data_IF_539294660782
#
_entry.id   IF_539294660782
#
_cell.length_a   1.000
_cell.length_b   1.000
_cell.length_c   1.000
_cell.angle_alpha   90.00
_cell.angle_beta   90.00
_cell.angle_gamma   90.00
#
_symmetry.space_group_name_H-M   'P 1'
#
loop_
_entity.id
_entity.type
_entity.pdbx_description
1 polymer ?
#
# COMPACT_ATOMS: atom_id res chain seq x y z
N UNK A 1 -34.80 -33.42 -67.86
CA UNK A 1 -33.22 -33.58 -67.20
C UNK A 1 -32.90 -32.41 -66.44
N UNK A 2 -33.69 -32.53 -65.05
CA UNK A 2 -32.87 -32.49 -63.96
C UNK A 2 -31.68 -30.85 -63.93
N UNK A 3 -32.37 -30.06 -63.86
CA UNK A 3 -31.79 -28.72 -62.94
C UNK A 3 -31.89 -29.02 -61.14
N UNK A 4 -30.63 -29.79 -60.76
CA UNK A 4 -30.38 -30.54 -59.33
C UNK A 4 -30.50 -28.49 -58.74
N UNK A 5 -30.97 -28.16 -57.83
CA UNK A 5 -31.34 -27.12 -56.89
C UNK A 5 -30.51 -27.54 -55.95
N UNK A 6 -29.35 -26.72 -56.14
CA UNK A 6 -28.44 -26.61 -54.19
C UNK A 6 -29.20 -26.04 -53.57
N UNK A 7 -29.26 -27.11 -51.79
CA UNK A 7 -29.45 -26.58 -50.97
C UNK A 7 -29.13 -25.42 -50.51
N UNK A 8 -29.19 -24.20 -50.22
CA UNK A 8 -28.98 -23.59 -50.02
C UNK A 8 -28.90 -23.77 -48.20
N UNK A 9 -27.71 -23.97 -47.64
CA UNK A 9 -27.15 -24.05 -46.46
C UNK A 9 -27.16 -22.43 -46.07
N UNK A 10 -27.59 -22.49 -44.28
CA UNK A 10 -26.95 -21.24 -43.67
C UNK A 10 -25.79 -20.98 -44.31
N UNK A 11 -25.63 -19.75 -44.01
CA UNK A 11 -24.07 -19.56 -44.46
C UNK A 11 -23.31 -19.60 -43.29
N UNK A 12 -21.87 -20.16 -43.66
CA UNK A 12 -21.03 -20.97 -41.88
C UNK A 12 -20.95 -19.53 -41.01
N UNK A 13 -21.58 -19.89 -40.02
CA UNK A 13 -21.13 -18.64 -38.48
C UNK A 13 -20.01 -19.18 -38.01
N UNK A 14 -19.83 -17.88 -37.70
CA UNK A 14 -18.12 -17.58 -37.30
C UNK A 14 -17.61 -18.07 -35.87
N UNK A 15 -16.88 -18.78 -35.82
CA UNK A 15 -16.86 -19.18 -34.07
C UNK A 15 -16.43 -17.78 -33.11
N UNK A 16 -17.35 -17.47 -32.08
CA UNK A 16 -17.33 -16.62 -31.11
C UNK A 16 -16.06 -16.71 -30.46
N UNK A 17 -15.07 -18.22 -30.50
CA UNK A 17 -13.55 -18.26 -29.85
C UNK A 17 -12.80 -17.65 -30.38
N UNK A 18 -12.56 -18.33 -31.47
CA UNK A 18 -11.72 -18.83 -32.34
C UNK A 18 -11.34 -18.63 -34.05
N UNK A 19 -12.73 -17.35 -34.26
CA UNK A 19 -12.44 -16.20 -35.67
C UNK A 19 -12.43 -15.04 -34.85
N UNK A 20 -10.59 -14.55 -35.07
CA UNK A 20 -10.62 -13.14 -34.34
C UNK A 20 -10.18 -12.42 -35.48
N UNK A 21 -10.90 -11.09 -35.49
CA UNK A 21 -10.60 -9.78 -35.93
C UNK A 21 -9.25 -9.00 -35.22
N UNK A 22 -8.27 -9.76 -36.57
CA UNK A 22 -7.42 -8.58 -36.03
C UNK A 22 -7.17 -7.36 -35.93
N UNK A 23 -6.09 -6.78 -35.63
CA UNK A 23 -5.40 -5.37 -35.08
C UNK A 23 -3.67 -5.04 -35.72
N UNK A 24 -3.89 -4.04 -36.24
CA UNK A 24 -1.74 -4.38 -36.73
C UNK A 24 -1.79 -2.78 -35.69
N UNK A 25 -0.71 -2.83 -34.85
CA UNK A 25 0.58 -1.71 -34.21
C UNK A 25 1.58 -1.45 -35.18
N UNK A 26 2.14 -0.72 -34.73
CA UNK A 26 3.25 -0.53 -35.41
C UNK A 26 4.49 0.27 -34.20
N UNK A 27 5.01 -0.46 -33.51
CA UNK A 27 6.23 -0.04 -32.17
C UNK A 27 7.16 -0.15 -32.41
N UNK A 28 8.55 1.07 -32.42
CA UNK A 28 9.67 1.69 -33.19
C UNK A 28 9.65 0.77 -34.88
N UNK A 29 10.42 -0.10 -34.62
CA UNK A 29 10.58 -0.71 -36.33
C UNK A 29 10.02 -2.13 -36.74
N UNK A 30 8.83 -2.57 -35.74
CA UNK A 30 8.22 -3.92 -35.56
C UNK A 30 6.98 -3.41 -35.75
N UNK A 31 5.91 -4.35 -36.87
CA UNK A 31 4.48 -4.88 -36.87
C UNK A 31 3.90 -5.92 -36.02
N UNK A 32 3.23 -5.23 -35.52
CA UNK A 32 2.46 -6.24 -34.29
C UNK A 32 0.91 -6.74 -34.88
N UNK A 33 0.35 -8.28 -34.81
CA UNK A 33 -0.95 -8.44 -35.43
C UNK A 33 -0.92 -9.40 -34.27
N UNK A 34 -2.98 -8.84 -33.65
CA UNK A 34 -2.97 -9.34 -32.63
C UNK A 34 -4.74 -9.22 -32.72
N UNK A 35 -5.01 -10.13 -31.99
CA UNK A 35 -7.26 -9.72 -31.97
C UNK A 35 -7.55 -8.88 -31.18
N UNK A 36 -8.20 -8.16 -31.81
CA UNK A 36 -9.10 -6.60 -31.36
C UNK A 36 -9.57 -6.63 -30.15
N UNK A 37 -10.17 -7.92 -30.21
CA UNK A 37 -11.52 -8.49 -28.96
C UNK A 37 -10.54 -7.82 -27.49
N UNK A 38 -9.15 -9.05 -27.54
CA UNK A 38 -8.56 -8.42 -26.48
C UNK A 38 -8.57 -7.12 -26.21
N UNK A 39 -7.86 -5.95 -26.49
CA UNK A 39 -7.77 -4.72 -26.50
C UNK A 39 -9.17 -4.07 -25.87
N UNK A 40 -10.33 -4.49 -26.69
CA UNK A 40 -11.75 -4.13 -26.30
C UNK A 40 -11.82 -4.57 -25.09
N UNK A 41 -11.56 -5.79 -25.00
CA UNK A 41 -12.46 -6.49 -23.49
C UNK A 41 -11.10 -5.80 -22.27
N UNK A 42 -9.89 -5.17 -22.24
CA UNK A 42 -9.40 -5.08 -21.14
C UNK A 42 -8.97 -3.35 -21.07
N UNK A 43 -9.76 -2.23 -21.68
CA UNK A 43 -10.02 -1.12 -21.64
C UNK A 43 -11.06 -1.11 -21.97
N UNK A 44 -11.88 -0.42 -20.93
CA UNK A 44 -13.28 0.12 -21.21
C UNK A 44 -13.46 1.47 -21.54
N UNK A 45 -12.52 2.20 -21.90
CA UNK A 45 -12.41 3.37 -22.47
C UNK A 45 -11.66 3.92 -23.66
N UNK A 46 -10.36 3.54 -23.78
CA UNK A 46 -9.13 4.19 -24.51
C UNK A 46 -9.32 3.26 -25.46
N UNK A 47 -9.74 1.98 -25.77
CA UNK A 47 -10.13 1.43 -26.83
C UNK A 47 -11.45 1.30 -27.76
N UNK A 48 -12.17 1.80 -26.66
CA UNK A 48 -14.05 1.36 -27.05
C UNK A 48 -13.61 2.74 -27.82
N UNK A 49 -13.38 3.98 -27.08
CA UNK A 49 -14.03 5.52 -28.11
C UNK A 49 -13.05 5.43 -29.26
N UNK A 50 -11.77 4.99 -29.30
CA UNK A 50 -10.75 5.33 -30.27
C UNK A 50 -11.41 4.12 -31.66
N UNK A 51 -11.79 3.02 -31.23
CA UNK A 51 -12.42 2.05 -32.08
C UNK A 51 -14.30 2.11 -32.54
N UNK A 52 -14.78 2.90 -31.55
CA UNK A 52 -16.17 3.19 -32.08
C UNK A 52 -16.35 4.91 -32.23
N UNK A 53 -15.56 5.13 -33.30
CA UNK A 53 -15.61 6.46 -34.13
C UNK A 53 -16.67 6.62 -35.17
N UNK A 54 -18.14 7.07 -35.01
CA UNK A 54 -18.85 6.67 -36.55
C UNK A 54 -18.38 7.42 -37.18
N UNK A 55 -17.96 6.24 -38.49
CA UNK A 55 -18.14 6.76 -40.50
C UNK A 55 -17.55 8.09 -40.50
N UNK A 56 -16.56 8.37 -41.19
CA UNK A 56 -16.44 9.27 -41.45
C UNK A 56 -15.13 9.87 -41.84
N UNK A 57 -14.10 10.02 -42.42
CA UNK A 57 -13.06 10.31 -43.29
C UNK A 57 -11.23 9.41 -42.27
N UNK A 58 -10.24 9.21 -43.50
CA UNK A 58 -8.98 8.84 -42.58
C UNK A 58 -8.58 8.00 -41.57
N UNK A 59 -9.34 9.08 -40.45
CA UNK A 59 -8.69 8.05 -39.40
C UNK A 59 -8.97 6.83 -38.89
N UNK A 60 -10.32 6.30 -39.97
CA UNK A 60 -10.70 4.91 -40.22
C UNK A 60 -9.85 3.49 -40.77
N UNK A 61 -8.55 3.53 -41.03
CA UNK A 61 -7.74 3.07 -41.89
C UNK A 61 -7.34 2.42 -40.32
N UNK A 62 -6.77 3.24 -39.32
CA UNK A 62 -5.64 2.91 -38.55
C UNK A 62 -5.74 1.68 -37.87
N UNK A 63 -4.75 0.52 -37.50
CA UNK A 63 -4.88 -0.52 -37.26
C UNK A 63 -5.92 -1.88 -38.16
N UNK A 64 -6.51 -1.25 -39.40
CA UNK A 64 -7.24 -2.37 -39.97
C UNK A 64 -5.89 -3.64 -40.63
N UNK A 65 -4.87 -2.68 -40.95
CA UNK A 65 -3.90 -3.75 -41.89
C UNK A 65 -2.12 -3.76 -41.69
N UNK A 66 -1.92 -4.49 -42.57
CA UNK A 66 0.03 -4.09 -42.39
C UNK A 66 0.61 -2.89 -43.06
N UNK A 67 -0.74 -1.85 -44.25
CA UNK A 67 -0.48 -0.54 -44.37
C UNK A 67 -0.62 0.55 -43.55
N UNK A 68 -1.62 -0.10 -43.13
CA UNK A 68 -2.43 1.36 -41.76
C UNK A 68 -2.65 0.86 -40.64
N UNK A 69 -1.16 0.29 -39.77
CA UNK A 69 -0.76 0.00 -38.79
C UNK A 69 -1.26 0.98 -37.43
N UNK A 70 -2.01 1.04 -36.49
CA UNK A 70 -2.05 1.87 -35.07
C UNK A 70 -0.32 2.14 -34.69
N UNK A 71 0.49 3.41 -34.85
CA UNK A 71 1.47 3.92 -34.83
C UNK A 71 1.73 4.32 -33.51
N UNK A 72 2.71 3.65 -32.32
CA UNK A 72 2.67 3.81 -31.13
C UNK A 72 4.47 4.39 -30.55
N UNK A 73 4.92 5.49 -31.49
CA UNK A 73 6.19 5.82 -31.38
C UNK A 73 7.00 6.72 -29.88
N UNK A 74 6.05 6.71 -29.34
CA UNK A 74 6.92 7.05 -27.87
C UNK A 74 6.52 5.99 -27.29
N UNK A 75 6.24 4.56 -27.49
CA UNK A 75 6.23 2.71 -27.05
C UNK A 75 7.60 2.51 -27.21
N UNK A 76 8.36 1.52 -26.61
CA UNK A 76 9.24 0.66 -26.81
C UNK A 76 8.93 -0.48 -26.93
N UNK A 77 9.40 -1.19 -27.88
CA UNK A 77 8.90 -2.75 -28.19
C UNK A 77 8.65 -3.75 -27.38
N UNK A 78 9.76 -3.56 -26.36
CA UNK A 78 9.81 -4.61 -25.29
C UNK A 78 8.78 -4.42 -24.43
N UNK A 79 8.36 -2.98 -24.32
CA UNK A 79 7.28 -2.65 -23.21
C UNK A 79 5.88 -3.50 -24.07
N UNK A 80 6.07 -3.45 -25.13
CA UNK A 80 4.63 -3.64 -25.87
C UNK A 80 4.64 -5.01 -25.57
N UNK A 81 5.53 -6.12 -26.23
CA UNK A 81 5.37 -7.30 -25.70
C UNK A 81 5.49 -7.67 -24.61
N UNK A 82 5.81 -7.09 -23.70
CA UNK A 82 5.40 -7.52 -22.16
C UNK A 82 4.37 -7.92 -22.03
N UNK A 83 3.40 -6.54 -22.38
CA UNK A 83 1.75 -6.60 -22.25
C UNK A 83 1.16 -7.87 -23.24
N UNK A 84 1.81 -8.16 -24.27
CA UNK A 84 1.44 -8.78 -25.49
C UNK A 84 1.11 -10.24 -24.55
N UNK A 85 2.63 -10.28 -23.97
CA UNK A 85 2.96 -12.14 -23.46
C UNK A 85 1.65 -12.52 -22.37
N UNK A 86 1.13 -11.18 -21.67
CA UNK A 86 0.00 -11.42 -20.74
C UNK A 86 -1.37 -11.55 -21.12
N UNK A 87 -1.55 -11.02 -22.82
CA UNK A 87 -3.01 -10.83 -22.95
C UNK A 87 -2.80 -11.87 -24.10
N UNK A 88 -1.85 -12.25 -24.86
CA UNK A 88 -1.85 -13.37 -25.92
C UNK A 88 -1.03 -14.56 -25.44
N UNK A 89 -1.08 -15.12 -24.42
CA UNK A 89 -0.04 -16.31 -23.54
C UNK A 89 -0.08 -17.23 -25.05
N UNK A 90 1.59 -17.54 -25.19
CA UNK A 90 1.24 -18.94 -26.46
C UNK A 90 2.11 -20.02 -25.43
N UNK A 91 1.81 -21.20 -25.60
CA UNK A 91 2.29 -22.26 -25.21
C UNK A 91 2.96 -22.47 -24.44
N UNK A 92 4.40 -22.70 -25.56
CA UNK A 92 6.12 -21.99 -24.86
C UNK A 92 6.04 -21.17 -23.80
N UNK A 93 5.12 -20.32 -23.63
CA UNK A 93 5.41 -19.10 -22.54
C UNK A 93 5.00 -19.20 -21.62
N UNK A 94 3.94 -20.32 -21.00
CA UNK A 94 3.00 -20.72 -19.75
C UNK A 94 2.92 -22.30 -19.60
N UNK A 95 3.38 -23.45 -20.11
CA UNK A 95 2.96 -24.85 -20.09
C UNK A 95 4.25 -24.75 -19.84
N UNK A 96 5.05 -24.83 -18.62
CA UNK A 96 6.20 -25.73 -18.13
C UNK A 96 5.72 -27.14 -17.40
N UNK A 97 7.22 -27.87 -17.08
CA UNK A 97 7.12 -29.30 -16.51
C UNK A 97 6.32 -29.16 -15.21
N UNK A 98 6.00 -28.10 -14.61
CA UNK A 98 5.33 -28.16 -13.18
C UNK A 98 4.43 -26.92 -13.32
N UNK A 99 3.53 -26.86 -13.85
CA UNK A 99 2.03 -26.22 -14.69
C UNK A 99 1.83 -25.56 -15.35
N UNK A 100 0.41 -24.55 -15.19
CA UNK A 100 0.40 -22.95 -15.76
C UNK A 100 0.83 -22.13 -15.20
N UNK A 101 1.83 -21.98 -15.89
CA UNK A 101 2.52 -20.32 -15.25
C UNK A 101 3.09 -19.01 -15.70
N UNK A 102 2.49 -18.04 -16.12
CA UNK A 102 3.42 -16.97 -16.85
C UNK A 102 4.47 -16.78 -16.19
N UNK A 103 5.59 -16.98 -16.63
CA UNK A 103 7.16 -16.53 -16.31
C UNK A 103 7.65 -15.56 -16.70
N UNK A 104 7.23 -14.28 -16.26
CA UNK A 104 7.52 -12.55 -16.63
C UNK A 104 9.19 -12.42 -15.40
N UNK A 105 10.02 -11.62 -15.78
CA UNK A 105 10.86 -10.73 -15.42
C UNK A 105 10.13 -9.89 -14.65
N UNK A 106 10.83 -9.53 -13.60
CA UNK A 106 10.40 -7.77 -12.67
C UNK A 106 9.92 -6.98 -13.89
N UNK A 107 11.34 -6.74 -15.02
CA UNK A 107 11.45 -5.28 -16.04
C UNK A 107 10.08 -5.81 -17.16
N UNK A 108 9.50 -6.88 -17.25
CA UNK A 108 8.59 -7.23 -17.81
C UNK A 108 7.43 -7.01 -17.12
N UNK A 109 6.93 -7.27 -15.97
CA UNK A 109 5.90 -7.14 -15.30
C UNK A 109 5.40 -5.25 -15.28
N UNK A 110 7.12 -5.22 -15.00
CA UNK A 110 7.26 -3.34 -14.77
C UNK A 110 6.34 -2.95 -16.29
N UNK A 111 6.87 -3.53 -17.18
CA UNK A 111 6.44 -2.84 -18.48
C UNK A 111 4.83 -3.24 -18.90
N UNK A 112 4.44 -4.07 -17.96
CA UNK A 112 3.23 -4.51 -18.23
C UNK A 112 2.30 -3.41 -16.89
N UNK A 113 2.46 -3.07 -16.27
CA UNK A 113 2.15 -2.49 -15.60
C UNK A 113 2.30 -0.99 -15.58
N UNK A 114 3.36 -0.16 -16.70
CA UNK A 114 3.03 1.03 -17.41
C UNK A 114 2.01 0.93 -18.21
N UNK A 115 2.68 0.09 -19.00
CA UNK A 115 1.23 0.32 -20.02
C UNK A 115 -0.21 -0.30 -19.78
N UNK A 116 -0.60 -1.21 -18.78
CA UNK A 116 -2.10 -1.02 -18.23
C UNK A 116 -2.45 0.03 -17.65
N UNK A 117 -1.47 1.16 -16.85
CA UNK A 117 -1.82 2.32 -16.25
C UNK A 117 -1.96 3.09 -17.04
N UNK A 118 -1.47 3.42 -18.45
CA UNK A 118 -1.55 4.17 -19.56
C UNK A 118 -3.14 3.74 -20.36
N UNK A 119 -3.05 2.79 -20.43
CA UNK A 119 -4.66 2.30 -21.09
C UNK A 119 -5.45 2.16 -20.41
N UNK A 120 -5.09 2.03 -19.11
CA UNK A 120 -6.42 2.41 -18.36
C UNK A 120 -7.06 0.48 -18.09
N UNK A 121 -6.09 -0.39 -18.12
CA UNK A 121 -6.81 -2.09 -18.08
C UNK A 121 -6.98 -2.50 -17.05
N UNK A 122 -7.64 -1.93 -16.08
CA UNK A 122 -7.53 -2.06 -14.85
C UNK A 122 -7.53 -3.49 -14.08
N UNK A 123 -8.09 -4.25 -14.90
CA UNK A 123 -7.73 -6.16 -14.38
C UNK A 123 -6.16 -6.84 -14.52
N UNK A 124 -5.49 -6.24 -15.85
CA UNK A 124 -3.97 -6.60 -15.91
C UNK A 124 -3.76 -5.78 -15.18
N UNK A 125 -3.72 -4.70 -14.89
CA UNK A 125 -2.80 -3.34 -13.72
C UNK A 125 -2.93 -3.72 -12.49
N UNK A 126 -4.35 -4.35 -12.04
CA UNK A 126 -4.01 -4.78 -10.87
C UNK A 126 -3.63 -6.42 -10.57
N UNK A 127 -3.72 -7.39 -11.90
CA UNK A 127 -2.48 -8.65 -12.09
C UNK A 127 -1.36 -8.53 -11.82
N UNK A 128 -0.84 -7.23 -12.77
CA UNK A 128 0.76 -6.60 -12.92
C UNK A 128 1.50 -6.54 -11.47
N UNK A 129 0.68 -5.39 -10.81
CA UNK A 129 0.73 -5.03 -9.03
C UNK A 129 0.48 -6.48 -8.49
N UNK A 130 -0.14 -7.61 -8.48
CA UNK A 130 0.05 -8.58 -7.39
C UNK A 130 1.06 -9.51 -7.82
N UNK A 131 1.65 -9.74 -9.49
CA UNK A 131 2.63 -10.48 -9.51
C UNK A 131 3.83 -10.01 -9.16
N UNK A 132 4.13 -8.40 -9.28
CA UNK A 132 5.41 -7.83 -8.58
C UNK A 132 5.10 -7.45 -7.33
N UNK A 133 4.00 -7.74 -6.72
CA UNK A 133 3.95 -7.83 -5.14
C UNK A 133 4.68 -9.07 -4.53
N UNK A 134 4.81 -10.05 -5.57
CA UNK A 134 5.09 -11.41 -5.13
C UNK A 134 6.94 -11.04 -4.95
N UNK A 135 7.15 -11.92 -3.46
CA UNK A 135 8.48 -12.03 -2.58
C UNK A 135 9.73 -12.05 -3.98
N UNK A 136 9.06 -13.13 -5.01
CA UNK A 136 10.51 -13.58 -5.72
C UNK A 136 10.47 -12.68 -6.70
N UNK A 137 9.81 -11.31 -6.96
CA UNK A 137 10.52 -9.80 -7.34
C UNK A 137 10.67 -9.00 -6.98
N UNK A 138 11.04 -8.91 -5.21
CA UNK A 138 11.17 -8.59 -4.57
C UNK A 138 11.82 -6.81 -4.90
N UNK A 139 11.01 -5.82 -4.08
CA UNK A 139 11.60 -4.49 -4.52
C UNK A 139 11.96 -3.60 -3.65
N UNK A 140 13.17 -2.77 -3.58
CA UNK A 140 13.58 -1.91 -2.05
C UNK A 140 12.57 -1.00 -1.70
N UNK A 141 12.46 -0.90 -0.41
CA UNK A 141 11.87 0.08 0.46
C UNK A 141 11.35 1.41 -0.82
N UNK A 142 12.99 1.74 -1.12
CA UNK A 142 12.92 2.88 -2.16
C UNK A 142 12.39 2.85 -3.49
N UNK A 143 12.48 1.73 -3.81
CA UNK A 143 11.94 1.58 -5.25
C UNK A 143 10.54 1.11 -5.25
N UNK A 144 9.64 0.50 -4.26
CA UNK A 144 8.57 0.89 -3.48
C UNK A 144 7.49 2.21 -3.47
N UNK A 145 8.63 2.76 -2.83
CA UNK A 145 8.07 4.42 -3.07
C UNK A 145 8.11 5.42 -4.03
N UNK A 146 9.10 4.82 -4.67
CA UNK A 146 9.23 5.71 -6.43
C UNK A 146 8.25 5.10 -7.46
N UNK A 147 7.70 3.97 -7.16
CA UNK A 147 7.21 3.15 -8.30
C UNK A 147 5.47 3.19 -7.93
N UNK A 148 5.09 3.11 -6.63
CA UNK A 148 4.02 3.74 -6.08
C UNK A 148 3.65 5.18 -6.65
N UNK A 149 4.33 6.15 -6.67
CA UNK A 149 4.30 7.67 -6.94
C UNK A 149 3.67 7.37 -8.27
N UNK A 150 5.14 6.62 -9.00
CA UNK A 150 4.64 7.11 -10.40
C UNK A 150 3.18 6.15 -10.96
N UNK A 151 3.10 4.91 -10.40
CA UNK A 151 1.74 4.40 -10.95
C UNK A 151 0.49 4.37 -10.25
N UNK A 152 0.62 5.05 -8.95
CA UNK A 152 -0.18 5.17 -8.08
C UNK A 152 -0.74 3.82 -7.48
N UNK A 153 -0.23 3.74 -6.70
CA UNK A 153 0.11 1.66 -6.31
C UNK A 153 -0.09 2.42 -4.74
N UNK A 154 -1.04 2.54 -3.83
CA UNK A 154 -1.15 2.93 -2.23
C UNK A 154 -0.74 2.14 -1.40
N UNK A 155 -0.79 0.85 -1.78
CA UNK A 155 -0.54 -0.67 -0.99
C UNK A 155 1.33 -0.42 -0.99
N UNK A 156 2.00 0.05 -1.88
CA UNK A 156 3.59 0.11 -2.31
C UNK A 156 3.87 0.79 -1.15
N UNK A 157 3.15 2.16 -1.80
CA UNK A 157 3.57 3.68 -0.41
C UNK A 157 3.83 3.20 0.46
N UNK A 158 2.33 2.22 1.32
CA UNK A 158 2.23 2.26 2.42
C UNK A 158 3.27 1.33 3.20
N UNK A 159 3.74 0.04 2.02
CA UNK A 159 4.50 -1.05 2.72
C UNK A 159 5.82 -0.14 2.78
N UNK A 160 6.35 0.40 1.62
CA UNK A 160 7.69 1.49 1.23
C UNK A 160 8.11 2.34 2.58
N UNK A 161 6.94 2.98 3.09
CA UNK A 161 6.88 3.68 4.45
C UNK A 161 7.57 2.79 5.36
N UNK A 162 6.63 1.33 5.63
CA UNK A 162 6.51 0.94 6.77
C UNK A 162 7.96 0.44 6.59
N UNK A 163 8.24 -0.36 5.81
CA UNK A 163 9.65 -0.60 5.42
C UNK A 163 10.78 0.44 5.90
N UNK A 164 11.17 1.37 5.57
CA UNK A 164 12.25 2.83 5.94
C UNK A 164 11.91 3.19 7.11
N UNK A 165 10.66 3.29 7.98
CA UNK A 165 10.34 2.93 9.50
C UNK A 165 11.10 2.21 10.12
N UNK A 166 11.51 1.10 9.73
CA UNK A 166 11.75 -0.07 10.26
C UNK A 166 13.45 -0.47 9.95
N UNK A 167 14.04 0.65 8.81
CA UNK A 167 15.43 0.21 8.44
C UNK A 167 16.20 1.52 9.20
N UNK A 168 17.65 1.24 9.64
CA UNK A 168 18.50 1.50 10.15
C UNK A 168 20.12 1.28 9.61
N UNK A 169 20.79 2.08 9.03
CA UNK A 169 20.36 3.54 8.83
C UNK A 169 20.05 3.61 7.70
N UNK A 170 19.05 5.15 7.72
CA UNK A 170 18.69 5.61 6.64
C UNK A 170 19.12 6.79 6.42
N UNK A 171 19.79 7.06 4.98
CA UNK A 171 20.05 8.45 4.06
C UNK A 171 18.88 9.34 3.90
N UNK A 172 18.91 10.35 4.91
CA UNK A 172 18.00 11.73 4.54
C UNK A 172 18.23 12.37 3.16
N UNK A 173 19.25 11.78 2.61
CA UNK A 173 18.89 12.99 1.36
C UNK A 173 18.49 12.79 0.09
N UNK A 174 19.12 10.96 0.15
CA UNK A 174 18.39 10.19 -1.18
C UNK A 174 16.51 10.19 -0.74
N UNK A 175 16.65 9.77 0.43
CA UNK A 175 14.76 9.72 0.81
C UNK A 175 14.27 11.32 0.59
N UNK A 176 14.79 12.50 1.04
CA UNK A 176 14.38 13.81 0.44
C UNK A 176 14.59 14.09 -1.41
N UNK A 177 15.51 13.33 -1.54
CA UNK A 177 15.17 13.70 -3.07
C UNK A 177 14.52 12.72 -3.61
N UNK A 178 13.81 11.94 -3.75
CA UNK A 178 13.08 11.17 -3.88
C UNK A 178 11.75 11.22 -3.59
N UNK A 179 11.52 11.74 -2.26
CA UNK A 179 9.89 11.53 -1.98
C UNK A 179 9.30 12.91 -1.62
N UNK A 180 10.23 14.16 -1.58
CA UNK A 180 10.15 15.28 -1.25
C UNK A 180 10.31 15.20 0.11
N UNK A 181 10.56 16.39 0.56
CA UNK A 181 11.00 16.94 2.48
C UNK A 181 9.72 17.07 2.90
N UNK A 182 9.08 17.13 3.07
CA UNK A 182 7.58 16.74 3.39
C UNK A 182 7.55 15.37 3.88
N UNK A 183 7.32 14.95 3.01
CA UNK A 183 7.39 13.07 3.23
C UNK A 183 8.41 12.38 3.97
N UNK A 184 9.86 13.11 3.18
CA UNK A 184 10.65 12.33 4.30
C UNK A 184 10.51 13.11 5.86
N UNK A 185 10.42 14.05 6.58
CA UNK A 185 9.91 14.38 7.69
C UNK A 185 8.82 13.79 8.47
N UNK A 186 7.76 13.69 7.51
CA UNK A 186 6.95 12.75 8.10
C UNK A 186 7.53 11.07 8.74
N UNK A 187 8.15 10.27 7.38
CA UNK A 187 8.83 9.46 7.77
C UNK A 187 9.64 9.23 8.97
N UNK A 188 10.50 10.94 8.91
CA UNK A 188 11.20 10.65 10.47
C UNK A 188 10.88 10.83 12.09
N UNK A 189 9.61 11.51 11.70
CA UNK A 189 8.38 11.85 12.64
C UNK A 189 8.21 10.59 13.45
N UNK A 190 7.77 9.58 12.01
CA UNK A 190 7.07 8.19 12.37
C UNK A 190 8.25 7.24 13.25
N UNK A 191 9.29 7.10 12.77
CA UNK A 191 10.73 6.52 12.93
C UNK A 191 10.88 7.17 14.29
N UNK A 192 11.13 8.53 14.68
CA UNK A 192 11.20 8.81 16.05
C UNK A 192 10.14 8.64 17.19
N UNK A 193 9.21 8.18 17.21
CA UNK A 193 8.08 7.63 17.82
C UNK A 193 8.23 6.10 17.77
N UNK A 194 8.51 5.06 16.96
CA UNK A 194 8.95 4.23 16.97
C UNK A 194 10.06 3.71 17.46
N UNK A 195 11.05 4.59 17.60
CA UNK A 195 11.91 3.80 18.25
C UNK A 195 11.88 4.64 20.11
N UNK A 196 10.95 4.91 20.43
CA UNK A 196 10.15 4.82 21.91
C UNK A 196 9.66 3.96 21.75
N UNK A 197 9.36 3.09 21.22
CA UNK A 197 7.95 1.87 22.02
C UNK A 197 8.91 0.90 22.03
N UNK A 198 8.17 0.53 23.91
CA UNK A 198 8.72 -0.12 24.60
C UNK A 198 9.16 -1.93 23.89
N UNK A 199 9.54 -2.30 23.89
CA UNK A 199 10.14 -3.72 23.02
C UNK A 199 9.17 -4.68 23.18
N UNK A 200 8.16 -4.78 24.46
CA UNK A 200 7.17 -5.74 24.52
C UNK A 200 5.94 -5.06 24.21
N UNK A 201 5.63 -4.12 22.84
CA UNK A 201 4.88 -3.87 22.81
C UNK A 201 4.64 -4.14 21.10
N UNK A 202 4.99 -5.47 21.04
CA UNK A 202 4.89 -5.95 19.52
C UNK A 202 3.44 -6.21 19.54
N UNK A 203 3.51 -6.01 18.13
CA UNK A 203 1.55 -6.15 17.89
C UNK A 203 1.35 -7.35 18.14
N UNK A 204 0.09 -7.89 18.51
CA UNK A 204 -1.09 -8.78 18.99
C UNK A 204 -0.74 -9.24 20.04
N UNK A 205 0.13 -8.71 21.01
CA UNK A 205 0.32 -9.03 22.58
C UNK A 205 -0.62 -8.14 23.26
N UNK A 206 -1.64 -7.31 22.69
CA UNK A 206 -2.44 -6.57 23.44
C UNK A 206 -1.83 -5.99 24.95
N UNK A 207 -0.30 -5.41 24.84
CA UNK A 207 0.22 -4.58 25.48
C UNK A 207 0.25 -3.31 24.74
N UNK A 208 -0.20 -2.15 25.41
CA UNK A 208 -0.30 -0.89 24.96
C UNK A 208 0.55 -0.05 25.52
N UNK A 209 1.18 0.62 25.14
CA UNK A 209 2.32 1.81 25.47
C UNK A 209 1.74 3.17 25.60
N UNK A 210 2.09 4.03 26.38
CA UNK A 210 1.54 5.60 26.62
C UNK A 210 2.56 6.13 27.17
N UNK A 211 2.99 7.70 26.79
CA UNK A 211 4.02 8.73 27.38
C UNK A 211 3.55 8.79 28.97
N UNK A 212 4.22 9.13 29.90
CA UNK A 212 4.02 9.31 31.28
C UNK A 212 3.11 10.90 31.34
N UNK A 213 3.89 11.68 30.30
CA UNK A 213 2.95 13.20 30.29
C UNK A 213 1.51 12.83 30.00
N UNK A 214 1.27 12.01 29.63
CA UNK A 214 -0.58 11.69 29.17
C UNK A 214 -1.32 11.30 30.16
N UNK A 215 -0.94 10.59 31.25
CA UNK A 215 -1.42 10.41 32.43
C UNK A 215 -2.59 11.85 33.06
N UNK A 216 -3.78 12.04 32.75
CA UNK A 216 -4.64 12.89 33.25
C UNK A 216 -5.49 12.59 34.14
N UNK A 217 -6.32 13.77 35.08
CA UNK A 217 -7.13 13.68 36.13
C UNK A 217 -8.51 12.65 35.62
N UNK A 218 -9.30 11.55 36.49
CA UNK A 218 -10.27 10.63 35.16
C UNK A 218 -11.40 11.89 36.70
N UNK A 219 -11.36 12.30 37.32
CA UNK A 219 -12.41 13.32 38.66
C UNK A 219 -12.77 14.49 37.41
N UNK A 220 -11.67 15.04 36.62
CA UNK A 220 -12.25 15.69 36.13
C UNK A 220 -12.00 16.08 34.11
N UNK A 221 -12.54 17.19 33.42
CA UNK A 221 -12.24 17.24 31.90
C UNK A 221 -10.68 17.09 31.73
N UNK A 222 -9.91 17.81 32.59
CA UNK A 222 -8.31 18.40 32.56
C UNK A 222 -7.82 18.28 31.12
N UNK A 223 -7.42 18.55 30.44
CA UNK A 223 -6.34 18.45 29.40
C UNK A 223 -4.94 19.16 30.16
N UNK A 224 -5.00 19.09 31.00
CA UNK A 224 -3.61 19.25 32.07
C UNK A 224 -3.00 17.69 32.15
N UNK A 225 -1.55 17.29 32.11
CA UNK A 225 -0.90 16.71 33.16
C UNK A 225 -0.89 16.08 34.28
N UNK A 226 -1.83 14.99 35.05
CA UNK A 226 -0.86 14.47 36.35
C UNK A 226 -0.24 15.38 36.90
N UNK A 227 1.16 14.85 36.19
CA UNK A 227 2.32 15.24 36.76
C UNK A 227 2.97 16.40 36.04
N UNK A 228 3.53 17.63 36.75
CA UNK A 228 3.85 18.40 35.52
C UNK A 228 6.00 18.17 35.41
N UNK A 229 6.02 17.01 35.84
CA UNK A 229 7.53 16.58 35.36
C UNK A 229 7.19 15.28 34.01
N UNK A 230 8.26 15.75 33.01
CA UNK A 230 8.00 14.61 32.02
C UNK A 230 8.61 13.43 32.65
N UNK A 231 9.19 13.14 33.43
CA UNK A 231 9.60 11.72 33.89
C UNK A 231 9.36 11.43 35.42
N UNK A 232 9.09 10.05 36.09
CA UNK A 232 9.45 10.10 37.04
C UNK A 232 10.56 8.33 37.09
N UNK A 233 10.38 7.99 38.16
CA UNK A 233 11.81 6.74 38.49
C UNK A 233 10.36 5.82 39.06
N UNK A 234 10.30 4.37 38.41
CA UNK A 234 9.55 3.59 38.66
C UNK A 234 9.08 3.22 40.61
N UNK A 235 8.49 3.77 41.22
CA UNK A 235 8.08 3.23 42.06
C UNK A 235 8.15 2.21 42.73
N UNK A 236 8.34 1.04 42.42
CA UNK A 236 8.60 -0.42 42.26
C UNK A 236 10.50 -0.72 42.28
N UNK A 237 10.97 -0.56 41.22
CA UNK A 237 12.24 -1.27 41.36
C UNK A 237 13.51 0.61 41.73
N UNK A 238 13.15 1.35 41.79
CA UNK A 238 13.00 2.75 41.95
C UNK A 238 13.95 3.29 41.63
N UNK A 239 14.60 2.68 39.82
CA UNK A 239 15.23 3.13 39.01
C UNK A 239 14.52 3.94 37.89
N UNK A 240 14.84 5.06 37.90
CA UNK A 240 14.56 5.91 36.77
C UNK A 240 15.19 7.12 36.00
N UNK A 241 16.06 6.62 35.41
CA UNK A 241 16.36 6.88 34.17
C UNK A 241 15.16 7.74 33.65
N UNK A 242 14.55 8.84 33.74
CA UNK A 242 13.47 9.21 33.73
C UNK A 242 12.20 8.34 32.30
N UNK A 243 11.89 7.59 33.73
CA UNK A 243 10.35 6.76 32.60
C UNK A 243 9.65 7.86 31.65
N UNK A 244 10.06 8.01 30.57
CA UNK A 244 8.74 9.02 29.39
C UNK A 244 7.74 8.10 29.47
N UNK A 245 8.39 6.68 28.64
CA UNK A 245 7.01 5.84 28.60
C UNK A 245 6.93 5.05 29.36
N UNK A 246 5.42 4.15 29.56
CA UNK A 246 4.72 3.26 29.89
C UNK A 246 4.02 2.33 29.82
N UNK A 247 4.14 0.98 29.87
CA UNK A 247 3.19 0.23 29.58
C UNK A 247 2.30 -0.37 29.81
N UNK A 248 0.98 -0.12 29.62
CA UNK A 248 -0.08 -1.55 30.61
C UNK A 248 -0.65 -2.91 30.02
N UNK A 249 -0.95 -3.73 30.81
CA UNK A 249 -1.47 -4.97 30.38
C UNK A 249 -3.05 -4.81 30.55
N UNK A 250 -3.85 -4.79 29.61
CA UNK A 250 -5.25 -4.47 29.51
C UNK A 250 -5.62 -4.92 28.24
N UNK A 251 -6.49 -6.16 28.18
CA UNK A 251 -7.30 -6.07 27.03
C UNK A 251 -8.64 -5.27 26.46
N UNK A 252 -8.11 -4.21 26.38
CA UNK A 252 -8.79 -2.87 25.68
C UNK A 252 -8.28 -1.51 26.03
N UNK A 253 -8.46 -1.38 24.69
CA UNK A 253 -7.91 -0.03 24.38
C UNK A 253 -7.25 0.24 22.70
N UNK A 254 -7.88 1.01 22.36
CA UNK A 254 -7.92 1.48 20.60
C UNK A 254 -6.70 2.59 20.61
N UNK A 255 -5.56 2.01 19.97
CA UNK A 255 -4.47 2.98 20.31
C UNK A 255 -4.65 4.19 19.82
N UNK A 256 -4.17 5.66 19.49
CA UNK A 256 -4.60 6.57 19.13
C UNK A 256 -6.06 7.62 19.88
N UNK A 257 -6.52 6.52 20.58
CA UNK A 257 -7.34 7.30 21.95
C UNK A 257 -7.67 7.05 23.34
N UNK A 258 -7.94 7.69 24.09
CA UNK A 258 -8.34 8.07 25.59
C UNK A 258 -8.60 7.23 26.01
N UNK A 259 -8.24 6.88 26.82
CA UNK A 259 -8.86 5.27 27.89
C UNK A 259 -8.30 5.76 29.51
N UNK A 260 -9.71 5.32 30.58
CA UNK A 260 -9.63 5.08 31.97
C UNK A 260 -9.58 3.92 32.13
N UNK A 261 -8.82 4.02 33.42
CA UNK A 261 -8.07 2.63 33.55
C UNK A 261 -7.46 2.88 35.43
N UNK A 262 -6.88 2.09 35.94
CA UNK A 262 -6.77 2.08 37.00
C UNK A 262 -5.08 2.08 37.35
N UNK A 263 -4.42 3.04 38.17
CA UNK A 263 -3.05 3.26 38.76
C UNK A 263 -2.34 1.48 38.39
N UNK A 264 -2.96 0.67 38.85
CA UNK A 264 -2.20 -0.98 38.98
C UNK A 264 -2.83 -1.49 37.59
N UNK A 265 -2.83 -0.46 36.53
CA UNK A 265 -2.65 -1.48 35.16
C UNK A 265 -1.14 -0.80 34.70
N UNK A 266 -1.22 0.51 35.19
CA UNK A 266 0.57 0.99 34.34
C UNK A 266 2.05 0.13 35.16
N UNK A 267 2.35 -0.62 34.42
CA UNK A 267 3.68 -1.46 34.75
C UNK A 267 4.66 -1.00 33.73
N UNK A 268 6.16 -1.08 34.65
CA UNK A 268 7.10 -0.60 34.38
C UNK A 268 7.73 -1.21 32.74
N UNK A 269 8.24 -0.19 31.51
CA UNK A 269 8.53 -0.60 30.66
C UNK A 269 10.25 -1.50 30.39
N UNK A 270 10.64 -1.72 32.22
CA UNK A 270 12.07 -2.46 31.94
C UNK A 270 10.89 -4.29 32.09
N UNK A 271 12.15 -5.18 31.19
CA UNK A 271 11.89 -6.32 31.31
C UNK A 271 12.08 -7.26 32.47
N UNK A 272 13.00 -6.76 33.13
CA UNK A 272 13.37 -7.49 34.58
C UNK A 272 12.82 -6.76 35.90
N UNK A 273 11.84 -5.75 35.54
CA UNK A 273 10.87 -4.80 36.54
C UNK A 273 9.33 -5.66 36.83
N UNK A 274 8.21 -4.86 35.54
CA UNK A 274 7.37 -5.50 35.27
C UNK A 274 6.03 -5.42 36.13
N UNK A 275 6.62 -4.53 37.37
CA UNK A 275 5.46 -4.07 38.29
C UNK A 275 5.14 -2.83 38.12
N UNK A 276 3.70 -2.58 39.02
CA UNK A 276 3.44 -1.64 39.05
C UNK A 276 4.41 -0.17 39.03
N UNK A 277 4.06 0.34 38.01
CA UNK A 277 5.23 1.69 37.52
C UNK A 277 5.14 2.80 39.08
N UNK A 278 3.85 2.78 39.04
CA UNK A 278 3.31 3.93 39.88
C UNK A 278 2.74 3.34 41.45
N UNK A 279 2.66 2.59 41.42
CA UNK A 279 2.69 1.66 43.35
C UNK A 279 2.74 3.10 44.49
N UNK A 280 1.57 2.75 44.96
CA UNK A 280 0.86 3.65 45.92
C UNK A 280 1.75 5.67 45.23
N UNK A 281 1.29 5.75 44.01
CA UNK A 281 0.97 7.23 43.88
C UNK A 281 -0.28 7.71 44.56
N UNK A 282 0.12 8.89 44.94
CA UNK A 282 -0.54 9.84 45.60
C UNK A 282 -0.13 11.41 44.74
N UNK A 283 -1.04 11.88 43.98
CA UNK A 283 -1.02 12.97 43.06
C UNK A 283 -2.47 14.06 43.46
N UNK A 284 -2.06 15.37 43.62
CA UNK A 284 -3.58 16.28 43.75
C UNK A 284 -3.35 17.10 42.54
N UNK A 285 -4.86 16.82 41.21
CA UNK A 285 -5.14 17.31 40.38
C UNK A 285 -4.96 18.99 40.84
N UNK A 286 -4.21 19.44 40.02
CA UNK A 286 -4.23 20.89 40.09
C UNK A 286 -5.49 21.36 39.49
N UNK A 287 -6.67 21.11 38.77
CA UNK A 287 -7.32 21.28 38.30
C UNK A 287 -8.46 21.10 39.40
N UNK A 288 -9.00 20.27 39.50
CA UNK A 288 -10.14 19.89 40.79
C UNK A 288 -10.06 20.02 41.75
N UNK A 289 -7.85 19.70 42.59
CA UNK A 289 -8.02 19.16 44.06
C UNK A 289 -8.23 18.27 44.41
N UNK A 290 -9.16 17.10 43.36
CA UNK A 290 -9.32 16.14 43.65
C UNK A 290 -7.83 15.21 44.04
N UNK A 291 -7.78 14.31 44.97
CA UNK A 291 -6.69 13.71 45.38
C UNK A 291 -6.87 12.09 44.23
N UNK A 292 -6.14 12.14 43.38
CA UNK A 292 -5.89 10.96 42.42
C UNK A 292 -4.56 9.56 43.47
N UNK A 293 -5.22 8.81 43.82
CA UNK A 293 -4.50 7.45 44.80
C UNK A 293 -4.44 6.61 43.89
N UNK A 294 -3.35 5.65 44.42
CA UNK A 294 -3.58 4.36 43.36
C UNK A 294 -4.65 3.23 43.71
N UNK A 295 -5.77 3.48 44.63
CA UNK A 295 -7.03 3.22 43.95
C UNK A 295 -8.02 3.39 43.17
N UNK A 296 -7.65 4.56 42.66
CA UNK A 296 -8.35 5.53 41.89
C UNK A 296 -7.86 5.05 40.08
N UNK A 297 -9.06 5.68 39.41
CA UNK A 297 -8.76 5.90 37.85
C UNK A 297 -8.22 7.07 37.67
N UNK A 298 -7.49 7.06 36.37
CA UNK A 298 -6.74 7.70 35.67
C UNK A 298 -7.05 7.99 34.37
N UNK A 299 -7.27 8.97 33.25
CA UNK A 299 -7.20 9.14 31.83
C UNK A 299 -6.31 8.87 30.95
N UNK A 300 -5.68 8.26 30.24
CA UNK A 300 -4.42 8.47 29.54
C UNK A 300 -4.49 8.41 28.13
N UNK A 301 -3.79 9.06 27.36
CA UNK A 301 -3.75 8.43 25.62
C UNK A 301 -2.94 7.44 25.45
N UNK A 302 -3.66 6.51 24.32
CA UNK A 302 -2.53 5.67 23.73
C UNK A 302 -1.75 5.86 22.90
N UNK A 303 -0.63 5.76 23.00
CA UNK A 303 0.47 6.20 21.44
C UNK A 303 -0.31 5.19 20.23
N UNK A 304 -0.52 5.67 19.31
CA UNK A 304 -0.43 5.21 17.97
C UNK A 304 0.02 4.19 17.65
N UNK A 305 -0.33 3.31 16.38
CA UNK A 305 0.52 2.42 16.15
C UNK A 305 1.32 3.27 14.77
N UNK A 306 2.19 2.87 14.48
CA UNK A 306 2.87 3.34 13.13
C UNK A 306 2.37 3.31 11.82
N UNK A 307 1.03 2.00 11.53
CA UNK A 307 -0.09 2.25 10.21
C UNK A 307 -0.99 3.54 10.74
N UNK A 308 -1.72 3.67 12.01
CA UNK A 308 -1.85 5.07 12.41
C UNK A 308 -1.46 5.83 11.90
N UNK A 309 -0.21 6.09 12.53
CA UNK A 309 0.82 7.36 11.90
C UNK A 309 0.83 7.62 10.30
N UNK A 310 0.47 6.33 9.05
CA UNK A 310 1.26 6.40 8.45
C UNK A 310 0.02 6.94 7.72
N UNK A 311 -1.60 6.28 8.11
CA UNK A 311 -2.55 6.96 7.82
C UNK A 311 -2.81 8.42 8.06
N UNK A 312 -2.74 8.54 9.38
CA UNK A 312 -2.63 9.97 9.92
C UNK A 312 -1.25 11.07 8.63
N UNK A 313 -0.45 10.82 8.30
CA UNK A 313 0.60 11.54 7.32
C UNK A 313 0.31 11.13 6.09
N UNK A 314 0.17 10.21 5.75
CA UNK A 314 -0.28 10.20 4.07
C UNK A 314 -1.52 9.19 3.66
N UNK A 315 -2.73 8.88 4.41
CA UNK A 315 -4.19 8.12 4.08
C UNK A 315 -4.72 9.10 2.77
N UNK A 316 -4.38 10.82 2.93
CA UNK A 316 -5.33 11.20 1.52
C UNK A 316 -4.62 10.89 0.35
N UNK A 317 -3.20 11.19 0.82
CA UNK A 317 -2.14 10.94 -0.69
C UNK A 317 -2.41 9.44 -1.10
N UNK A 318 -2.57 8.54 -0.23
CA UNK A 318 -2.79 6.63 -0.71
C UNK A 318 -4.56 6.71 -1.11
N UNK A 319 -5.44 7.46 -0.85
CA UNK A 319 -6.38 7.71 -0.94
C UNK A 319 -6.67 7.92 -2.76
N UNK A 320 -5.92 8.67 -3.21
CA UNK A 320 -5.50 9.50 -4.48
C UNK A 320 -5.08 8.23 -4.84
N UNK A 321 -4.13 7.57 -5.19
CA UNK A 321 -3.95 6.10 -5.90
C UNK A 321 -4.62 5.33 -5.87
#
# INVERSE_FOLDING_TARGET
>A
MDNASTPGGDPPKFNNLFCWEPIWFKVEDELFCVPRSGFTAASDLVFTDAFQLPSGTAELEAGRDKSHPIDLPDLKKVDFESLLKVMYPIPSMFIAKEGIKLDLKKEEWMSVLKLTTIWKMDKLRNHAIECLSKTDLAMSAMEKLQLAKEYRVGGWFKEGIKALVQKSPLEVDDLGALVGWDCAAHIFAIREHDAKRPHHCAEGNGVQWLRFQTIRCASCKTTEPLYKTTSQNCRYCGIGSAITDLTFTYGGGTPGSELVLGWSSIICVRDQCRQYALHNANVVCTSCKVNASSTGQIRVYIEPTVDMLIEKYFGDEIKQY
#
